data_IF_688384235003
#
_entry.id   IF_688384235003
#
_cell.length_a   1.000
_cell.length_b   1.000
_cell.length_c   1.000
_cell.angle_alpha   90.00
_cell.angle_beta   90.00
_cell.angle_gamma   90.00
#
_symmetry.space_group_name_H-M   'P 1'
#
loop_
_entity.id
_entity.type
_entity.pdbx_description
1 polymer ?
#
# COMPACT_ATOMS: atom_id res chain seq x y z
N UNK A 1 -58.18 50.53 -17.09
CA UNK A 1 -57.50 50.12 -15.73
C UNK A 1 -57.04 48.83 -15.62
N UNK A 2 -55.22 48.98 -15.36
CA UNK A 2 -54.49 48.20 -16.04
C UNK A 2 -53.83 47.60 -15.00
N UNK A 3 -53.26 46.34 -14.91
CA UNK A 3 -52.98 45.33 -13.96
C UNK A 3 -50.97 45.38 -14.15
N UNK A 4 -50.20 45.39 -13.57
CA UNK A 4 -48.90 45.03 -13.59
C UNK A 4 -48.79 43.73 -13.26
N UNK A 5 -48.23 42.91 -14.21
CA UNK A 5 -47.58 41.88 -14.09
C UNK A 5 -46.04 41.96 -13.26
N UNK A 6 -45.64 41.44 -12.43
CA UNK A 6 -44.65 41.36 -11.67
C UNK A 6 -44.08 40.39 -11.86
N UNK A 7 -43.22 40.25 -12.47
CA UNK A 7 -41.79 39.37 -13.28
C UNK A 7 -40.92 39.08 -12.01
N UNK A 8 -41.14 38.14 -10.83
CA UNK A 8 -39.96 37.84 -10.11
C UNK A 8 -38.81 37.10 -10.86
N UNK A 9 -37.78 37.78 -10.80
CA UNK A 9 -36.41 37.18 -11.42
C UNK A 9 -35.87 36.32 -9.59
N UNK A 10 -36.07 34.91 -10.20
CA UNK A 10 -35.25 34.13 -9.15
C UNK A 10 -33.73 33.56 -9.84
N UNK A 11 -32.81 34.60 -9.02
CA UNK A 11 -31.34 34.60 -9.00
C UNK A 11 -31.13 32.98 -7.78
N UNK A 12 -31.09 31.67 -8.80
CA UNK A 12 -30.18 30.75 -8.77
C UNK A 12 -28.67 30.66 -8.18
N UNK A 13 -28.10 31.06 -7.09
CA UNK A 13 -26.90 31.16 -6.24
C UNK A 13 -26.39 29.71 -6.44
N UNK A 14 -25.64 29.30 -7.53
CA UNK A 14 -24.98 28.14 -7.91
C UNK A 14 -23.88 28.32 -6.59
N UNK A 15 -23.94 27.37 -5.64
CA UNK A 15 -22.94 27.65 -4.61
C UNK A 15 -21.92 26.44 -5.15
N UNK A 16 -20.82 26.96 -4.98
CA UNK A 16 -19.55 26.10 -6.33
C UNK A 16 -18.85 25.65 -4.87
N UNK A 17 -18.98 24.26 -4.43
CA UNK A 17 -18.28 23.27 -2.94
C UNK A 17 -16.85 22.85 -3.97
N UNK A 18 -16.18 24.05 -4.17
CA UNK A 18 -14.96 23.79 -4.12
C UNK A 18 -14.33 22.59 -3.55
N UNK A 19 -14.30 21.76 -3.61
CA UNK A 19 -13.49 20.30 -2.71
C UNK A 19 -12.16 21.19 -2.56
N UNK A 20 -12.15 21.24 -1.32
CA UNK A 20 -10.45 21.90 -0.64
C UNK A 20 -9.67 19.98 -1.15
N UNK A 21 -8.43 20.53 -1.81
CA UNK A 21 -7.64 19.33 -1.44
C UNK A 21 -7.55 18.42 -0.16
N UNK A 22 -7.36 16.90 -0.08
CA UNK A 22 -7.45 16.29 1.46
C UNK A 22 -5.87 16.95 1.41
N UNK A 23 -5.65 17.54 2.53
CA UNK A 23 -4.06 17.58 3.15
C UNK A 23 -3.74 16.07 2.93
N UNK A 24 -2.40 16.03 2.18
CA UNK A 24 -1.57 14.47 2.18
C UNK A 24 -1.41 14.58 3.69
N UNK A 25 -2.12 13.07 3.74
CA UNK A 25 -1.61 12.26 5.25
C UNK A 25 -0.30 12.67 5.66
N UNK A 26 0.28 13.06 6.66
CA UNK A 26 1.90 12.67 7.18
C UNK A 26 2.48 11.36 6.95
N UNK A 27 3.27 10.76 6.28
CA UNK A 27 4.16 9.45 6.62
C UNK A 27 4.16 9.03 8.16
N UNK A 28 4.69 9.96 9.36
CA UNK A 28 4.97 10.03 10.43
C UNK A 28 3.86 9.31 11.14
N UNK A 29 2.73 8.78 10.71
CA UNK A 29 1.43 8.40 11.52
C UNK A 29 1.39 7.17 11.00
N UNK A 30 1.26 6.41 11.62
CA UNK A 30 0.87 5.00 11.49
C UNK A 30 -0.26 4.36 11.93
N UNK A 31 -1.44 4.17 11.17
CA UNK A 31 -2.86 3.52 11.58
C UNK A 31 -2.80 2.13 11.69
N UNK A 32 -3.87 1.67 12.34
CA UNK A 32 -4.51 0.35 12.38
C UNK A 32 -3.47 -1.00 12.49
N UNK A 33 -2.58 -0.65 13.49
CA UNK A 33 -1.40 -1.50 13.73
C UNK A 33 -2.62 -2.27 14.83
N UNK A 34 -2.62 -3.45 14.46
CA UNK A 34 -2.98 -4.62 15.23
C UNK A 34 -1.85 -5.04 16.19
N UNK A 35 -2.35 -5.17 17.61
CA UNK A 35 -1.62 -5.97 18.66
C UNK A 35 -2.20 -7.00 19.26
N UNK A 36 -1.70 -8.02 19.83
CA UNK A 36 -2.32 -9.31 20.60
C UNK A 36 -1.50 -9.79 21.11
N UNK A 37 -1.12 -9.34 22.63
CA UNK A 37 0.10 -9.88 23.48
C UNK A 37 -0.61 -10.36 24.98
N UNK A 38 0.08 -11.33 25.19
CA UNK A 38 0.02 -11.75 26.49
C UNK A 38 1.00 -12.09 27.81
N UNK A 39 0.52 -11.67 28.86
CA UNK A 39 1.69 -11.37 29.69
C UNK A 39 1.22 -11.92 31.40
N UNK A 40 2.08 -11.34 32.06
CA UNK A 40 1.54 -12.09 33.75
C UNK A 40 0.19 -11.52 34.25
N UNK A 41 0.22 -10.17 33.54
CA UNK A 41 -1.36 -9.50 34.36
C UNK A 41 -1.27 -8.44 33.17
N UNK A 42 -2.78 -8.05 32.86
CA UNK A 42 -3.47 -6.84 32.21
C UNK A 42 -2.47 -5.87 32.04
N UNK A 43 -1.56 -5.38 33.27
CA UNK A 43 -1.02 -4.02 33.16
C UNK A 43 0.55 -4.51 32.10
N UNK A 44 1.38 -5.34 32.32
CA UNK A 44 2.21 -5.73 31.43
C UNK A 44 1.70 -6.43 30.26
N UNK A 45 0.73 -6.58 29.96
CA UNK A 45 -0.18 -7.40 28.81
C UNK A 45 0.00 -5.93 27.90
N UNK A 46 -0.61 -4.88 28.06
CA UNK A 46 -0.97 -3.45 27.91
C UNK A 46 0.45 -2.38 27.82
N UNK A 47 1.37 -2.69 28.53
CA UNK A 47 3.03 -2.18 28.13
C UNK A 47 3.42 -2.73 27.11
N UNK A 48 3.23 -3.69 27.34
CA UNK A 48 3.90 -4.74 26.03
C UNK A 48 3.54 -4.63 24.37
N UNK A 49 2.06 -4.18 24.55
CA UNK A 49 1.58 -3.96 23.41
C UNK A 49 2.03 -2.77 22.88
N UNK A 50 1.94 -1.74 23.70
CA UNK A 50 2.09 -0.14 22.99
C UNK A 50 3.90 -0.35 23.33
N UNK A 51 4.41 -0.80 23.25
CA UNK A 51 6.06 -0.83 23.50
C UNK A 51 6.41 -1.68 21.73
N UNK A 52 5.04 -2.85 21.46
CA UNK A 52 5.03 -3.46 20.18
C UNK A 52 4.90 -2.65 19.57
N UNK A 53 3.88 -1.76 19.52
CA UNK A 53 2.72 -0.94 18.17
C UNK A 53 3.74 -0.01 18.03
N UNK A 54 4.59 0.56 18.85
CA UNK A 54 5.79 1.88 18.73
C UNK A 54 6.43 1.32 17.72
N UNK A 55 7.46 0.04 18.24
CA UNK A 55 8.35 -0.04 17.42
C UNK A 55 8.21 -0.76 15.59
N UNK A 56 6.99 -1.34 15.50
CA UNK A 56 6.28 -1.73 14.50
C UNK A 56 6.22 -0.14 13.78
N UNK A 57 5.40 0.49 14.23
CA UNK A 57 4.84 1.80 13.88
C UNK A 57 6.10 2.57 13.52
N UNK A 58 7.17 2.79 14.17
CA UNK A 58 8.80 3.04 13.42
C UNK A 58 9.10 2.61 12.51
N UNK A 59 9.19 0.82 12.76
CA UNK A 59 9.77 0.36 11.84
C UNK A 59 8.89 0.33 10.42
N UNK A 60 7.84 1.02 10.20
CA UNK A 60 6.68 1.06 9.28
C UNK A 60 7.18 2.81 8.68
N UNK A 61 7.43 3.48 9.53
CA UNK A 61 7.74 5.10 9.17
C UNK A 61 8.96 5.17 8.33
N UNK A 62 10.19 4.04 8.84
CA UNK A 62 11.52 4.39 8.06
C UNK A 62 11.39 3.31 6.95
N UNK A 63 10.80 2.56 7.04
CA UNK A 63 10.70 1.91 5.78
C UNK A 63 9.71 2.76 5.14
N UNK A 64 8.75 3.40 4.82
CA UNK A 64 8.13 4.67 3.99
C UNK A 64 8.94 5.44 3.36
N UNK A 65 9.46 6.47 3.74
CA UNK A 65 10.74 7.31 3.55
C UNK A 65 12.01 6.85 3.44
N UNK A 66 12.31 5.96 3.58
CA UNK A 66 13.68 5.46 3.32
C UNK A 66 13.75 4.26 2.01
N UNK A 67 15.14 4.62 1.37
CA UNK A 67 14.47 3.92 0.07
C UNK A 67 15.12 2.47 0.01
N UNK A 68 14.03 1.66 -1.02
CA UNK A 68 14.60 -0.03 -0.39
C UNK A 68 15.80 -0.32 -0.44
N UNK A 69 16.88 0.01 -1.47
CA UNK A 69 17.71 -0.46 -0.89
C UNK A 69 18.69 -0.44 0.23
N UNK A 70 18.43 0.93 0.67
CA UNK A 70 19.03 1.35 2.26
C UNK A 70 17.85 -0.14 3.57
N UNK A 71 17.36 -0.77 3.09
CA UNK A 71 16.47 -1.66 4.19
C UNK A 71 17.25 -2.34 5.05
N UNK A 72 18.68 -3.10 4.19
CA UNK A 72 19.16 -3.73 5.01
C UNK A 72 20.04 -3.08 5.97
N UNK A 73 20.22 -1.87 5.82
CA UNK A 73 20.74 -0.60 6.97
C UNK A 73 20.11 -0.12 8.32
N UNK A 74 18.62 -0.32 7.76
CA UNK A 74 17.99 0.09 9.01
C UNK A 74 18.27 -0.84 10.17
N UNK A 75 18.84 -0.30 11.48
CA UNK A 75 19.14 -0.77 12.74
C UNK A 75 18.19 -1.37 13.53
N UNK A 76 18.06 -2.20 14.52
CA UNK A 76 17.40 -2.53 15.23
C UNK A 76 17.35 -1.65 16.56
N UNK A 77 16.82 -1.09 16.69
CA UNK A 77 16.54 0.80 17.31
C UNK A 77 16.15 0.02 19.42
N UNK A 78 16.89 0.50 20.09
CA UNK A 78 16.62 0.59 21.77
C UNK A 78 15.62 0.94 21.77
N UNK A 79 14.49 0.52 22.38
CA UNK A 79 13.38 0.73 23.24
C UNK A 79 13.56 2.39 23.50
N UNK A 80 14.46 2.75 23.93
CA UNK A 80 14.63 4.55 24.70
C UNK A 80 14.45 4.97 23.41
N UNK A 81 15.16 4.71 22.35
CA UNK A 81 15.35 5.43 20.86
C UNK A 81 14.17 5.36 20.67
N UNK A 82 13.16 4.13 20.61
CA UNK A 82 12.16 4.82 20.11
C UNK A 82 10.87 5.39 20.67
N UNK A 83 11.15 5.36 21.76
CA UNK A 83 10.29 6.27 22.72
C UNK A 83 10.18 7.48 22.67
N UNK A 84 11.48 7.95 22.14
CA UNK A 84 12.42 9.30 22.29
C UNK A 84 11.74 9.96 20.60
N UNK A 85 11.07 9.44 19.81
CA UNK A 85 10.72 9.71 18.63
C UNK A 85 9.05 9.60 18.53
N UNK A 86 8.59 8.93 19.57
CA UNK A 86 6.80 8.66 19.74
C UNK A 86 6.59 10.08 20.40
N UNK A 87 5.09 10.72 19.46
CA UNK A 87 4.56 11.99 19.56
C UNK A 87 3.31 11.34 20.56
N UNK A 88 2.74 10.66 19.99
CA UNK A 88 1.50 10.33 20.90
C UNK A 88 0.93 8.78 20.16
N UNK A 89 -0.17 7.83 20.79
CA UNK A 89 -0.29 6.52 20.61
C UNK A 89 -2.01 7.07 20.86
N UNK A 90 -2.81 6.63 19.81
CA UNK A 90 -4.18 6.43 20.07
C UNK A 90 -4.84 5.34 19.78
N UNK A 91 -5.92 4.83 20.52
CA UNK A 91 -6.34 3.92 20.57
C UNK A 91 -7.93 3.33 19.73
N UNK A 92 -7.72 2.96 18.54
CA UNK A 92 -9.15 2.71 18.21
C UNK A 92 -10.05 1.51 18.89
N UNK A 93 -9.29 1.16 19.21
CA UNK A 93 -10.28 -0.57 19.48
C UNK A 93 -9.31 -1.40 20.91
N UNK A 94 -9.96 -1.73 21.93
CA UNK A 94 -9.48 -2.72 22.83
C UNK A 94 -10.09 -3.37 23.43
N UNK A 95 -9.91 -4.54 23.94
CA UNK A 95 -10.54 -5.43 24.00
C UNK A 95 -9.16 -6.40 25.32
N UNK A 96 -9.34 -6.63 26.83
CA UNK A 96 -8.38 -7.47 27.55
C UNK A 96 -8.93 -7.95 28.55
N UNK A 97 -8.36 -9.07 28.96
CA UNK A 97 -8.64 -10.04 29.95
C UNK A 97 -7.49 -9.86 31.04
N UNK A 98 -7.33 -10.53 32.07
CA UNK A 98 -6.77 -10.65 33.54
C UNK A 98 -4.75 -10.75 32.88
N UNK A 99 -4.82 -11.16 32.03
CA UNK A 99 -3.48 -11.35 31.33
C UNK A 99 -3.24 -11.26 29.56
N UNK A 100 -4.19 -11.25 28.95
CA UNK A 100 -4.03 -10.60 27.52
C UNK A 100 -4.70 -9.35 27.15
N UNK A 101 -4.33 -8.85 25.93
CA UNK A 101 -4.02 -7.28 25.79
C UNK A 101 -4.91 -7.22 24.12
N UNK A 102 -5.40 -6.99 23.50
CA UNK A 102 -5.57 -7.18 22.33
C UNK A 102 -6.19 -5.52 21.73
N UNK A 103 -5.65 -4.95 20.81
CA UNK A 103 -5.70 -3.47 20.18
C UNK A 103 -5.68 -3.13 18.96
N UNK A 104 -6.20 -2.33 18.67
CA UNK A 104 -5.51 -1.77 16.90
C UNK A 104 -5.48 -0.28 17.67
N UNK A 105 -4.29 0.37 17.04
CA UNK A 105 -3.47 1.29 17.85
C UNK A 105 -3.06 2.48 16.54
N UNK A 106 -3.25 3.56 16.51
CA UNK A 106 -2.61 4.62 15.84
C UNK A 106 -1.46 5.57 16.80
N UNK A 107 0.19 4.88 15.85
CA UNK A 107 1.34 5.87 16.34
C UNK A 107 1.44 6.86 15.83
N UNK A 108 1.66 8.00 16.45
CA UNK A 108 2.21 9.10 15.91
C UNK A 108 3.65 9.59 16.24
N UNK A 109 4.67 9.44 15.11
CA UNK A 109 5.82 10.16 15.90
C UNK A 109 6.15 11.65 15.46
N UNK A 110 7.01 12.16 16.76
CA UNK A 110 7.29 13.31 16.47
C UNK A 110 8.43 13.74 15.06
N UNK A 111 8.18 14.15 13.60
CA UNK A 111 8.78 13.95 12.38
C UNK A 111 10.23 14.85 12.11
N UNK A 112 10.19 15.78 13.17
CA UNK A 112 11.83 16.16 13.34
C UNK A 112 12.39 15.53 14.30
N UNK A 113 11.91 14.44 15.36
CA UNK A 113 12.86 13.51 15.80
C UNK A 113 13.12 12.41 15.07
N UNK A 114 12.28 12.29 14.15
CA UNK A 114 12.52 11.17 13.00
C UNK A 114 13.41 11.41 12.20
N UNK A 115 13.70 12.82 11.40
CA UNK A 115 14.49 12.86 10.48
C UNK A 115 15.66 13.48 11.29
N UNK A 116 16.15 13.62 12.63
CA UNK A 116 17.31 13.48 13.27
C UNK A 116 17.57 12.40 13.36
N UNK A 117 16.93 11.29 13.93
CA UNK A 117 17.45 10.10 13.79
C UNK A 117 18.01 9.22 12.64
N UNK A 118 16.96 9.46 11.40
CA UNK A 118 17.40 8.94 10.19
C UNK A 118 18.64 10.04 9.37
N UNK A 119 18.58 10.74 9.82
CA UNK A 119 19.84 11.48 9.31
C UNK A 119 21.47 10.90 10.23
N UNK A 120 20.90 11.03 11.63
CA UNK A 120 21.90 10.39 12.20
C UNK A 120 22.74 8.99 11.75
N UNK A 121 21.94 8.73 11.52
CA UNK A 121 22.44 6.73 10.91
C UNK A 121 22.98 7.10 9.28
N UNK A 122 22.74 8.06 9.09
CA UNK A 122 23.36 8.28 7.04
C UNK A 122 22.39 7.84 6.34
N UNK A 123 21.18 7.93 6.55
CA UNK A 123 20.19 7.51 5.13
C UNK A 123 19.58 8.11 4.62
N UNK A 124 19.65 8.17 3.36
CA UNK A 124 18.70 9.31 3.00
C UNK A 124 17.34 9.17 2.97
N UNK A 125 16.46 10.08 2.54
CA UNK A 125 14.91 10.20 3.49
C UNK A 125 14.03 10.91 2.37
N UNK A 126 12.57 10.67 1.62
CA UNK A 126 11.96 11.51 0.80
C UNK A 126 10.57 10.94 1.44
N UNK A 127 9.85 12.09 1.57
CA UNK A 127 8.60 12.34 2.21
C UNK A 127 7.57 12.38 1.04
N UNK A 128 8.28 12.15 -0.12
CA UNK A 128 7.29 12.63 -1.43
C UNK A 128 6.29 11.26 -1.55
N UNK A 129 4.65 11.70 -1.57
CA UNK A 129 4.02 10.64 -1.92
C UNK A 129 3.32 10.75 -3.72
N UNK A 130 3.03 9.88 -4.16
CA UNK A 130 2.48 9.58 -5.29
C UNK A 130 0.92 10.27 -5.15
N UNK A 131 0.84 10.52 -6.21
CA UNK A 131 -1.31 10.69 -6.28
C UNK A 131 -1.93 9.75 -5.73
N UNK A 132 -2.96 10.02 -5.22
CA UNK A 132 -3.73 8.69 -4.47
C UNK A 132 -4.31 7.83 -5.57
N UNK A 133 -3.72 6.52 -5.21
CA UNK A 133 -4.44 5.72 -6.03
C UNK A 133 -6.19 5.01 -5.64
N UNK A 134 -6.56 4.56 -6.33
CA UNK A 134 -8.04 3.77 -6.42
C UNK A 134 -7.46 2.05 -6.58
N UNK A 135 -7.72 1.66 -5.78
CA UNK A 135 -7.84 0.29 -5.08
C UNK A 135 -9.60 -0.66 -5.65
N UNK A 136 -9.50 -1.23 -6.53
CA UNK A 136 -10.65 -2.28 -6.78
C UNK A 136 -10.04 -3.50 -6.30
N UNK A 137 -10.57 -4.28 -5.26
CA UNK A 137 -10.23 -5.82 -4.85
C UNK A 137 -11.47 -6.34 -5.50
N UNK A 138 -11.21 -7.33 -6.09
CA UNK A 138 -11.95 -8.41 -6.62
C UNK A 138 -12.06 -10.08 -6.45
N UNK A 139 -12.71 -10.29 -6.64
CA UNK A 139 -12.56 -12.37 -5.92
C UNK A 139 -13.80 -12.42 -7.57
N UNK A 140 -12.68 -13.80 -8.51
CA UNK A 140 -13.33 -14.71 -9.21
C UNK A 140 -14.50 -16.07 -8.45
N UNK A 141 -15.59 -15.74 -8.68
CA UNK A 141 -16.06 -17.22 -8.46
C UNK A 141 -16.65 -17.63 -9.69
N UNK A 142 -16.18 -18.48 -10.23
CA UNK A 142 -16.30 -19.01 -11.46
C UNK A 142 -16.48 -18.34 -12.46
N UNK A 143 -17.66 -17.48 -13.27
CA UNK A 143 -17.61 -16.26 -14.18
C UNK A 143 -17.92 -15.15 -13.74
N UNK A 144 -18.43 -15.19 -12.48
CA UNK A 144 -18.62 -13.78 -11.66
C UNK A 144 -17.86 -13.20 -11.24
N UNK A 145 -17.75 -12.11 -11.18
CA UNK A 145 -16.61 -10.95 -10.08
C UNK A 145 -17.63 -10.80 -9.00
N UNK A 146 -17.08 -11.00 -7.90
CA UNK A 146 -17.48 -10.74 -6.42
C UNK A 146 -16.62 -9.78 -5.38
N UNK A 147 -17.36 -8.93 -4.87
CA UNK A 147 -16.42 -7.95 -4.05
C UNK A 147 -17.36 -7.30 -3.03
N UNK A 148 -18.20 -8.63 -1.83
CA UNK A 148 -19.26 -8.53 -0.93
C UNK A 148 -18.45 -7.69 0.60
N UNK A 149 -19.30 -6.80 0.63
CA UNK A 149 -18.62 -5.98 2.42
C UNK A 149 -17.71 -7.37 3.37
N UNK A 150 -18.36 -8.27 3.23
CA UNK A 150 -17.92 -9.56 4.06
C UNK A 150 -16.37 -10.30 3.22
N UNK A 151 -16.24 -9.85 2.04
CA UNK A 151 -15.29 -10.25 1.28
C UNK A 151 -13.61 -10.01 2.08
N UNK A 152 -12.99 -11.43 2.55
CA UNK A 152 -11.92 -11.49 3.42
C UNK A 152 -10.69 -10.76 2.28
N UNK A 153 -10.92 -10.21 1.41
CA UNK A 153 -10.01 -9.92 0.31
C UNK A 153 -9.88 -8.00 0.27
N UNK A 154 -11.52 -7.64 -0.01
CA UNK A 154 -11.66 -6.23 0.11
C UNK A 154 -11.32 -6.22 1.69
N UNK A 155 -11.79 -6.72 2.78
CA UNK A 155 -11.40 -6.27 4.02
C UNK A 155 -9.80 -6.23 4.60
N UNK A 156 -9.21 -7.43 4.30
CA UNK A 156 -8.01 -7.32 4.18
C UNK A 156 -7.10 -5.63 3.22
N UNK A 157 -7.46 -5.18 2.25
CA UNK A 157 -7.43 -4.23 1.91
C UNK A 157 -7.50 -2.46 2.59
N UNK A 158 -8.72 -3.07 3.43
CA UNK A 158 -9.55 -2.18 4.16
C UNK A 158 -8.61 -1.83 5.66
N UNK A 159 -8.28 -3.35 6.05
CA UNK A 159 -7.29 -3.08 7.03
C UNK A 159 -5.57 -2.35 7.13
N UNK A 160 -5.56 -2.55 5.62
CA UNK A 160 -3.91 -1.42 5.68
C UNK A 160 -4.17 -0.08 6.15
N UNK A 161 -2.89 0.44 6.19
CA UNK A 161 -2.84 1.84 6.47
C UNK A 161 -2.49 2.35 5.11
N UNK A 162 -3.38 2.95 4.17
CA UNK A 162 -3.21 2.74 2.77
C UNK A 162 -3.11 4.85 2.86
N UNK A 163 -3.72 5.88 3.28
CA UNK A 163 -3.18 6.75 3.43
C UNK A 163 -2.20 7.61 3.79
N UNK A 164 -1.52 6.49 4.87
CA UNK A 164 0.00 7.65 5.23
C UNK A 164 1.35 7.37 4.45
N UNK A 165 1.35 5.96 3.50
CA UNK A 165 2.13 5.64 2.89
C UNK A 165 2.81 6.03 1.82
N UNK A 166 3.79 5.76 0.82
CA UNK A 166 4.47 6.74 -0.44
C UNK A 166 3.64 6.46 -1.19
N UNK A 167 2.74 5.52 -1.05
CA UNK A 167 1.55 5.45 -2.41
C UNK A 167 0.01 5.30 -2.05
N UNK A 168 0.08 6.76 -1.46
CA UNK A 168 -1.57 6.85 -0.89
C UNK A 168 -2.50 5.91 -1.51
N UNK A 169 -3.55 5.06 -1.25
CA UNK A 169 -4.79 4.72 -1.79
C UNK A 169 -6.25 4.53 -1.02
N UNK A 170 -7.29 4.60 -1.87
CA UNK A 170 -8.16 4.95 -1.62
C UNK A 170 -9.13 2.71 -2.29
N UNK A 171 -9.66 2.41 -1.02
CA UNK A 171 -10.82 0.79 -1.35
C UNK A 171 -11.69 1.65 -2.09
N UNK A 172 -12.23 0.89 -3.18
CA UNK A 172 -13.18 0.96 -4.00
C UNK A 172 -14.43 -0.02 -4.14
N UNK A 173 -15.54 0.08 -4.21
CA UNK A 173 -16.71 -1.11 -4.30
C UNK A 173 -16.87 -1.16 -5.71
N UNK A 174 -17.02 -2.57 -6.00
CA UNK A 174 -17.12 -3.32 -7.68
C UNK A 174 -18.98 -2.44 -7.69
N UNK A 175 -18.71 -1.37 -9.09
CA UNK A 175 -20.10 -1.40 -9.44
C UNK A 175 -20.87 -2.41 -10.26
N UNK A 176 -22.37 -2.49 -10.06
CA UNK A 176 -22.79 -3.48 -10.85
C UNK A 176 -22.94 -3.00 -11.83
N UNK A 177 -22.48 -4.80 -12.50
CA UNK A 177 -22.70 -4.85 -14.06
C UNK A 177 -21.54 -5.31 -14.52
N UNK A 178 -20.42 -4.96 -13.56
CA UNK A 178 -19.21 -5.04 -13.87
C UNK A 178 -18.43 -6.92 -14.24
N UNK A 179 -18.36 -6.88 -15.55
CA UNK A 179 -18.65 -8.33 -15.76
C UNK A 179 -16.89 -9.11 -15.75
N UNK A 180 -16.63 -10.38 -15.24
CA UNK A 180 -15.65 -11.05 -15.24
C UNK A 180 -14.92 -11.16 -16.33
N UNK A 181 -15.55 -11.32 -17.66
CA UNK A 181 -14.54 -11.05 -18.92
C UNK A 181 -14.11 -9.91 -18.64
N UNK A 182 -14.29 -9.12 -18.83
CA UNK A 182 -14.14 -7.30 -18.67
C UNK A 182 -12.53 -7.41 -17.54
N UNK A 183 -12.82 -8.18 -16.72
CA UNK A 183 -11.74 -7.82 -15.75
C UNK A 183 -10.77 -8.87 -16.37
N UNK A 184 -11.11 -9.72 -16.98
CA UNK A 184 -10.22 -10.64 -17.31
C UNK A 184 -9.03 -10.01 -18.31
N UNK A 185 -9.88 -9.53 -19.23
CA UNK A 185 -9.09 -8.82 -20.61
C UNK A 185 -8.09 -7.70 -19.83
N UNK A 186 -8.68 -6.68 -19.06
CA UNK A 186 -7.72 -5.62 -17.81
C UNK A 186 -6.26 -6.48 -17.75
N UNK A 187 -6.68 -7.81 -17.46
CA UNK A 187 -5.53 -8.63 -16.46
C UNK A 187 -4.55 -9.16 -17.69
N UNK A 188 -5.22 -9.49 -18.81
CA UNK A 188 -4.43 -10.00 -19.85
C UNK A 188 -3.77 -8.40 -20.49
N UNK A 189 -3.81 -7.80 -20.20
CA UNK A 189 -3.33 -5.91 -20.37
C UNK A 189 -3.73 -5.14 -21.15
N UNK A 190 -5.04 -6.09 -21.85
CA UNK A 190 -6.04 -5.09 -22.64
C UNK A 190 -6.32 -3.59 -22.66
N UNK A 191 -5.77 -2.62 -23.40
CA UNK A 191 -5.97 -1.35 -23.25
C UNK A 191 -7.34 -1.00 -23.14
N UNK A 192 -8.45 -1.47 -23.97
CA UNK A 192 -9.51 -1.08 -24.45
C UNK A 192 -10.61 -1.29 -23.23
N UNK A 193 -10.02 -2.75 -22.79
CA UNK A 193 -10.78 -3.20 -21.57
C UNK A 193 -10.50 -2.06 -20.42
N UNK A 194 -9.58 -2.04 -20.14
CA UNK A 194 -9.02 -0.96 -19.19
C UNK A 194 -9.48 0.16 -18.93
N UNK A 195 -9.82 0.94 -20.27
CA UNK A 195 -9.96 2.17 -20.36
C UNK A 195 -11.56 2.40 -20.38
N UNK A 196 -12.45 1.19 -20.93
CA UNK A 196 -13.60 0.77 -20.11
C UNK A 196 -13.89 1.26 -18.66
N UNK A 197 -13.63 0.18 -18.07
CA UNK A 197 -13.66 -0.08 -16.76
C UNK A 197 -12.92 1.36 -15.99
N UNK A 198 -11.96 1.71 -16.13
CA UNK A 198 -11.81 3.21 -15.59
C UNK A 198 -12.30 4.39 -15.81
N UNK A 199 -13.46 4.29 -16.96
CA UNK A 199 -14.18 5.16 -17.11
C UNK A 199 -15.32 5.41 -16.21
N UNK A 200 -15.97 4.13 -15.85
CA UNK A 200 -17.07 3.28 -14.77
C UNK A 200 -16.26 4.50 -13.31
N UNK A 201 -15.13 4.61 -13.09
CA UNK A 201 -14.55 4.32 -11.58
C UNK A 201 -14.13 6.25 -11.51
N UNK A 202 -13.59 6.67 -12.68
CA UNK A 202 -13.26 7.98 -12.98
C UNK A 202 -11.61 8.34 -13.26
N UNK A 203 -11.05 9.65 -12.91
CA UNK A 203 -10.17 9.70 -13.90
C UNK A 203 -8.55 9.73 -12.94
N UNK A 204 -8.65 9.32 -11.71
CA UNK A 204 -7.61 8.32 -10.66
C UNK A 204 -6.72 7.35 -11.40
N UNK A 205 -5.72 7.10 -11.11
CA UNK A 205 -5.35 5.77 -11.22
C UNK A 205 -5.87 5.07 -10.23
N UNK A 206 -6.27 4.38 -11.46
CA UNK A 206 -7.15 2.83 -10.64
C UNK A 206 -6.21 1.52 -11.01
N UNK A 207 -6.03 0.49 -9.81
CA UNK A 207 -5.70 -0.57 -9.50
C UNK A 207 -6.53 -1.50 -9.41
N UNK A 208 -7.07 -2.58 -10.37
CA UNK A 208 -7.78 -3.94 -10.27
C UNK A 208 -6.75 -4.86 -9.36
N UNK A 209 -7.26 -5.12 -8.05
CA UNK A 209 -6.53 -5.65 -7.24
C UNK A 209 -7.47 -7.60 -7.03
N UNK A 210 -6.84 -8.22 -7.85
CA UNK A 210 -7.39 -9.79 -7.85
C UNK A 210 -7.16 -10.78 -6.80
N UNK A 211 -8.04 -11.03 -6.01
CA UNK A 211 -7.07 -11.76 -4.60
C UNK A 211 -7.95 -12.93 -4.84
N UNK A 212 -7.16 -14.15 -4.86
CA UNK A 212 -7.94 -15.77 -5.17
C UNK A 212 -7.27 -16.75 -4.53
N UNK A 213 -8.05 -17.36 -3.19
CA UNK A 213 -7.53 -18.41 -2.63
C UNK A 213 -7.27 -19.51 -3.52
N UNK A 214 -6.17 -20.38 -3.54
CA UNK A 214 -6.11 -21.57 -4.81
C UNK A 214 -5.36 -23.08 -3.88
N UNK A 215 -5.59 -24.25 -4.71
CA UNK A 215 -5.00 -25.32 -4.06
C UNK A 215 -3.94 -25.24 -2.97
N UNK A 216 -4.05 -26.58 -2.30
CA UNK A 216 -2.11 -26.60 -1.23
C UNK A 216 -2.30 -24.96 -0.62
N UNK A 217 -3.05 -24.47 -0.09
CA UNK A 217 -2.62 -23.23 0.68
C UNK A 217 -2.43 -22.21 -0.10
N UNK A 218 -2.03 -22.10 -1.43
CA UNK A 218 -1.82 -20.64 -2.23
C UNK A 218 -2.90 -19.88 -2.28
N UNK A 219 -2.57 -18.70 -2.34
CA UNK A 219 -3.37 -17.32 -2.60
C UNK A 219 -2.64 -16.69 -3.81
N UNK A 220 -3.42 -16.51 -4.88
CA UNK A 220 -2.59 -16.02 -5.98
C UNK A 220 -3.54 -14.15 -6.40
N UNK A 221 -2.49 -13.43 -6.36
CA UNK A 221 -2.96 -12.29 -6.27
C UNK A 221 -2.17 -11.56 -7.66
N UNK A 222 -3.16 -10.59 -8.55
CA UNK A 222 -2.84 -9.78 -9.50
C UNK A 222 -3.17 -8.16 -9.39
N UNK A 223 -2.34 -7.94 -9.54
CA UNK A 223 -2.69 -6.31 -9.87
C UNK A 223 -2.66 -5.56 -11.62
N UNK A 224 -3.32 -4.88 -12.08
CA UNK A 224 -3.57 -4.22 -13.16
C UNK A 224 -4.25 -3.19 -13.63
N UNK A 225 -3.79 -2.03 -14.05
CA UNK A 225 -3.99 -0.99 -14.45
C UNK A 225 -3.03 0.21 -14.31
N UNK A 226 -3.24 1.47 -13.49
CA UNK A 226 -2.52 2.43 -13.49
C UNK A 226 -1.88 2.61 -12.00
N UNK A 227 -0.59 3.24 -11.74
CA UNK A 227 -0.21 3.44 -10.17
C UNK A 227 -0.17 4.91 -10.50
N UNK A 228 0.78 5.34 -9.28
CA UNK A 228 1.33 6.73 -9.89
C UNK A 228 2.73 6.85 -10.28
N UNK A 229 3.32 5.75 -10.98
CA UNK A 229 4.31 5.69 -11.96
C UNK A 229 3.99 5.13 -13.21
N UNK A 230 2.76 4.68 -13.31
CA UNK A 230 2.28 4.23 -14.51
C UNK A 230 1.42 2.93 -14.72
N UNK A 231 1.42 1.86 -15.62
CA UNK A 231 0.72 1.03 -16.04
C UNK A 231 1.46 -0.62 -15.10
N UNK A 232 0.54 -1.20 -14.64
CA UNK A 232 1.16 -2.23 -13.46
C UNK A 232 0.22 -3.31 -14.53
N UNK A 233 0.96 -4.18 -14.52
CA UNK A 233 0.65 -5.63 -14.77
C UNK A 233 1.12 -6.57 -13.63
N UNK A 234 0.69 -7.20 -12.67
CA UNK A 234 2.27 -7.76 -11.75
C UNK A 234 1.03 -9.04 -11.10
N UNK A 235 1.73 -10.47 -10.91
CA UNK A 235 0.86 -11.62 -10.84
C UNK A 235 2.05 -11.99 -10.39
N UNK A 236 1.60 -12.75 -8.81
CA UNK A 236 2.58 -13.29 -7.42
C UNK A 236 1.54 -14.55 -6.77
N UNK A 237 2.33 -15.91 -6.82
CA UNK A 237 1.61 -17.12 -5.63
C UNK A 237 2.14 -16.93 -4.66
N UNK A 238 1.70 -17.08 -3.67
CA UNK A 238 2.59 -16.95 -2.27
C UNK A 238 1.76 -18.57 -1.39
N UNK A 239 2.74 -19.08 -0.90
CA UNK A 239 1.71 -20.02 0.10
C UNK A 239 1.90 -19.43 1.20
N UNK A 240 1.06 -19.32 2.27
CA UNK A 240 1.00 -19.38 3.57
C UNK A 240 0.76 -20.47 4.79
N UNK A 241 1.21 -21.55 4.47
CA UNK A 241 1.49 -22.66 5.31
C UNK A 241 0.38 -23.00 6.53
N UNK A 242 -0.92 -22.77 6.16
CA UNK A 242 -1.98 -23.45 6.97
C UNK A 242 -2.67 -21.87 7.83
N UNK A 243 -2.26 -21.10 6.88
CA UNK A 243 -2.92 -20.05 7.43
C UNK A 243 -4.46 -19.88 7.16
N UNK A 244 -5.25 -19.23 7.89
CA UNK A 244 -7.18 -18.91 8.08
C UNK A 244 -7.04 -17.81 6.45
N UNK A 245 -7.46 -18.43 5.57
CA UNK A 245 -8.01 -17.54 4.24
C UNK A 245 -7.82 -15.88 4.82
N UNK A 246 -8.46 -15.58 5.62
CA UNK A 246 -8.69 -14.40 6.65
C UNK A 246 -7.20 -13.60 6.47
N UNK A 247 -5.94 -14.38 7.01
CA UNK A 247 -4.75 -13.74 7.72
C UNK A 247 -4.10 -14.10 6.03
N UNK A 248 -4.48 -15.08 5.76
CA UNK A 248 -3.96 -15.47 4.07
C UNK A 248 -4.33 -14.48 3.11
N UNK A 249 -5.35 -13.33 2.76
CA UNK A 249 -6.27 -12.49 2.53
C UNK A 249 -4.73 -11.35 2.99
N UNK A 250 -4.50 -11.26 4.10
CA UNK A 250 -4.21 -9.93 4.63
C UNK A 250 -2.79 -10.02 4.35
N UNK A 251 -2.23 -11.48 4.37
CA UNK A 251 -0.78 -10.75 4.08
C UNK A 251 -0.46 -10.95 2.94
N UNK A 252 -1.50 -11.61 1.84
CA UNK A 252 -1.22 -11.43 0.30
C UNK A 252 -1.44 -9.56 0.14
N UNK A 253 -2.64 -8.78 0.64
CA UNK A 253 -2.97 -7.84 0.44
C UNK A 253 -1.48 -6.61 0.91
N UNK A 254 -1.04 -7.25 2.40
CA UNK A 254 0.35 -5.94 2.39
C UNK A 254 1.21 -6.40 1.51
N UNK A 255 1.76 -7.43 0.88
CA UNK A 255 2.68 -7.67 -0.06
C UNK A 255 2.34 -6.59 -1.62
N UNK A 256 0.75 -7.39 -1.70
CA UNK A 256 0.38 -6.16 -3.16
C UNK A 256 0.59 -4.49 -2.93
N UNK A 257 0.29 -4.09 -1.88
CA UNK A 257 0.52 -2.38 -1.23
C UNK A 257 1.70 -2.58 -1.26
N UNK A 258 2.67 -2.89 -0.87
CA UNK A 258 4.09 -3.17 -0.88
C UNK A 258 4.97 -3.01 -2.44
N UNK A 259 4.23 -3.59 -3.49
CA UNK A 259 4.64 -3.06 -4.66
C UNK A 259 4.54 -1.67 -4.99
N UNK A 260 3.06 -1.58 -4.83
CA UNK A 260 3.06 0.25 -5.71
C UNK A 260 3.77 1.20 -4.67
N UNK A 261 4.04 0.97 -3.57
CA UNK A 261 4.88 1.49 -2.47
C UNK A 261 6.37 1.57 -3.13
N UNK A 262 6.78 0.58 -3.42
CA UNK A 262 8.07 -0.10 -3.84
C UNK A 262 8.24 0.74 -5.04
N UNK A 263 7.46 0.43 -6.03
CA UNK A 263 7.16 1.08 -7.71
C UNK A 263 7.44 2.87 -7.48
N UNK A 264 6.63 3.25 -6.96
CA UNK A 264 6.84 5.07 -6.45
C UNK A 264 8.35 5.23 -6.19
N UNK A 265 8.71 4.57 -4.77
CA UNK A 265 9.90 5.08 -4.34
C UNK A 265 11.19 4.99 -5.23
N UNK A 266 10.94 3.26 -6.64
CA UNK A 266 12.37 3.34 -7.11
C UNK A 266 12.09 4.49 -8.25
N UNK A 267 11.05 5.51 -8.47
CA UNK A 267 11.46 6.22 -9.36
C UNK A 267 12.08 7.93 -8.60
N UNK A 268 12.54 7.66 -7.13
CA UNK A 268 12.79 8.93 -6.70
C UNK A 268 14.27 8.20 -6.28
N UNK A 269 14.44 7.16 -5.80
CA UNK A 269 15.82 6.54 -5.63
C UNK A 269 16.89 7.63 -7.04
N UNK A 270 17.61 8.31 -6.48
CA UNK A 270 18.80 9.11 -7.25
C UNK A 270 19.53 7.70 -7.95
N UNK A 271 20.27 8.46 -8.96
CA UNK A 271 21.04 7.42 -9.52
C UNK A 271 22.09 6.93 -9.01
N UNK A 272 22.56 7.73 -7.86
CA UNK A 272 23.73 7.60 -7.15
C UNK A 272 23.28 6.68 -6.05
N UNK A 273 22.40 6.74 -5.72
CA UNK A 273 21.49 5.44 -4.90
C UNK A 273 21.56 4.07 -5.13
N UNK A 274 21.60 4.06 -6.15
CA UNK A 274 21.44 2.55 -6.43
C UNK A 274 22.92 1.99 -6.97
N UNK A 275 23.59 1.40 -6.29
CA UNK A 275 25.08 0.50 -6.09
C UNK A 275 24.81 -0.15 -7.31
N UNK A 276 26.17 0.05 -8.10
CA UNK A 276 26.45 -0.47 -9.02
C UNK A 276 26.53 -1.65 -8.68
N UNK A 277 25.94 -2.58 -9.25
CA UNK A 277 26.00 -3.89 -9.44
C UNK A 277 26.80 -4.80 -9.74
N UNK A 278 28.12 -4.82 -8.97
CA UNK A 278 29.63 -5.20 -9.43
C UNK A 278 29.45 -6.60 -9.96
N UNK A 279 29.46 -6.49 -11.27
CA UNK A 279 29.87 -7.89 -11.94
C UNK A 279 30.98 -8.49 -11.46
N UNK A 280 30.92 -9.80 -10.59
CA UNK A 280 32.47 -10.35 -10.62
C UNK A 280 33.01 -10.85 -12.19
N UNK A 281 34.05 -10.35 -12.43
CA UNK A 281 34.79 -10.59 -13.45
C UNK A 281 35.05 -12.15 -13.56
N UNK A 282 34.37 -12.68 -14.25
CA UNK A 282 34.60 -14.21 -14.93
C UNK A 282 33.22 -14.19 -15.87
N UNK A 283 31.93 -13.73 -15.86
CA UNK A 283 31.38 -13.86 -16.92
C UNK A 283 31.49 -13.37 -18.43
N UNK A 284 31.38 -14.14 -19.37
CA UNK A 284 31.83 -13.33 -20.78
C UNK A 284 30.80 -12.66 -21.04
N UNK A 285 31.30 -11.05 -21.92
CA UNK A 285 30.28 -10.06 -21.79
C UNK A 285 28.60 -10.70 -23.12
N UNK A 286 27.76 -10.62 -22.30
CA UNK A 286 26.99 -10.79 -22.86
C UNK A 286 26.07 -9.28 -23.65
N UNK A 287 25.99 -9.51 -25.13
CA UNK A 287 26.23 -8.45 -25.99
C UNK A 287 25.35 -6.86 -25.06
N UNK A 288 25.69 -6.28 -25.30
CA UNK A 288 25.49 -4.85 -24.91
C UNK A 288 24.08 -4.34 -25.23
N UNK A 289 22.70 -4.21 -24.71
CA UNK A 289 21.69 -3.97 -25.33
C UNK A 289 21.59 -2.93 -26.44
N UNK A 290 21.70 -3.00 -27.51
CA UNK A 290 21.42 -2.01 -28.46
C UNK A 290 20.20 -0.81 -27.96
N UNK A 291 20.67 -0.08 -28.50
CA UNK A 291 19.76 1.07 -27.92
C UNK A 291 18.45 1.40 -28.79
N UNK A 292 17.32 0.65 -28.32
CA UNK A 292 16.08 0.68 -28.92
C UNK A 292 15.10 1.97 -29.65
N UNK A 293 14.82 2.18 -30.62
CA UNK A 293 14.22 3.48 -31.58
C UNK A 293 13.32 4.07 -29.80
N UNK A 294 12.57 5.18 -30.08
CA UNK A 294 11.92 5.77 -29.09
C UNK A 294 10.30 5.36 -29.43
N UNK A 295 9.88 4.31 -28.89
CA UNK A 295 8.57 3.68 -28.79
C UNK A 295 8.61 2.34 -28.88
N UNK A 296 9.06 1.40 -28.74
CA UNK A 296 8.76 0.13 -28.50
C UNK A 296 8.90 -0.57 -26.63
N UNK A 297 8.03 -1.05 -26.96
CA UNK A 297 7.61 -1.42 -25.06
C UNK A 297 8.69 -2.52 -24.90
N UNK A 298 9.21 -2.33 -23.91
CA UNK A 298 10.36 -3.00 -23.59
C UNK A 298 9.69 -3.84 -21.93
N UNK A 299 9.72 -5.30 -22.33
CA UNK A 299 9.13 -6.00 -20.98
C UNK A 299 10.08 -6.39 -20.37
N UNK A 300 10.42 -5.82 -19.25
CA UNK A 300 11.50 -6.49 -18.22
C UNK A 300 10.58 -7.09 -17.62
N UNK A 301 11.36 -8.71 -17.38
CA UNK A 301 11.37 -9.48 -16.75
C UNK A 301 12.50 -9.25 -15.27
N UNK A 302 12.21 -8.66 -14.37
CA UNK A 302 13.20 -8.64 -13.09
C UNK A 302 13.04 -9.90 -12.46
N UNK A 303 14.32 -10.74 -12.90
CA UNK A 303 14.27 -11.79 -11.58
C UNK A 303 15.42 -11.73 -11.11
N UNK A 304 14.94 -11.97 -9.18
CA UNK A 304 15.61 -11.71 -8.21
C UNK A 304 16.49 -12.81 -7.84
N UNK A 305 17.66 -12.78 -8.06
CA UNK A 305 18.73 -13.84 -7.81
C UNK A 305 19.42 -13.53 -6.46
N UNK A 306 19.10 -14.31 -5.44
CA UNK A 306 20.02 -14.31 -4.28
C UNK A 306 19.03 -14.52 -2.79
N UNK A 307 18.02 -13.97 -3.02
CA UNK A 307 17.03 -13.91 -1.63
C UNK A 307 16.64 -15.71 -1.56
N UNK A 308 17.44 -16.01 -0.85
CA UNK A 308 17.46 -17.28 0.25
C UNK A 308 16.22 -17.70 1.28
N UNK A 309 15.37 -16.36 1.58
CA UNK A 309 14.37 -16.32 2.61
C UNK A 309 14.06 -15.01 2.67
N UNK A 310 12.55 -14.97 2.94
CA UNK A 310 11.52 -14.04 2.36
C UNK A 310 11.62 -13.39 4.13
N UNK A 311 12.46 -13.59 4.95
CA UNK A 311 12.75 -12.66 5.85
C UNK A 311 13.40 -11.64 6.06
N UNK A 312 13.73 -11.53 4.59
CA UNK A 312 14.82 -10.26 4.69
C UNK A 312 14.02 -8.80 4.06
N UNK A 313 12.86 -9.32 3.76
CA UNK A 313 12.08 -8.33 3.13
C UNK A 313 10.96 -7.57 4.03
N UNK A 314 10.91 -8.09 5.26
CA UNK A 314 10.02 -7.64 6.45
C UNK A 314 10.00 -6.21 6.76
#
# INVERSE_FOLDING_TARGET
MSDPKRLMLGACLALSFAAAPAAAETPYTVSKIAVDVTAKNAVDAKANAMAEAEKRGLDAVLRRIVPFSFYPKLPDLQPEQIEGVVNSISIRKEQYSTTRYIATLDVIFNEEAVKQLVASLGLPASEEQAPTISILPLVFEGNEVKSGVNDAWRQAWLNLDLSHGPAPATVLQPRPGLEAGMVRAVLAGDPSAFAAVQGDYGSAPLVIAVGQPAEGGQFITRLAGTDGVGRINYGRSDTFGGAPPKAAAQKAASFAYAVLENRWKATRASPEQVAPVRYEEGMPPQAAPQQGEPGRLVTAVVQFAGLKEWQQIR
#
